data_IF_880785385305
#
_entry.id   IF_880785385305
#
_cell.length_a   1.000
_cell.length_b   1.000
_cell.length_c   1.000
_cell.angle_alpha   90.00
_cell.angle_beta   90.00
_cell.angle_gamma   90.00
#
_symmetry.space_group_name_H-M   'P 1'
#
loop_
_entity.id
_entity.type
_entity.pdbx_description
1 polymer ?
#
# COMPACT_ATOMS: atom_id res chain seq x y z
N UNK A 1 -6.62 -10.78 38.82
CA UNK A 1 -6.10 -9.41 39.08
C UNK A 1 -5.49 -8.93 37.62
N UNK A 2 -6.68 -8.19 36.80
CA UNK A 2 -6.70 -7.82 35.64
C UNK A 2 -5.44 -6.48 35.23
N UNK A 3 -4.17 -6.41 34.74
CA UNK A 3 -3.33 -5.63 35.18
C UNK A 3 -3.96 -4.51 34.09
N UNK A 4 -4.01 -3.47 33.89
CA UNK A 4 -3.60 -2.26 32.60
C UNK A 4 -3.21 -2.29 31.28
N UNK A 5 -3.58 -2.22 30.71
CA UNK A 5 -2.64 -2.13 29.15
C UNK A 5 -2.62 -3.81 28.74
N UNK A 6 -2.66 -4.62 28.68
CA UNK A 6 -2.55 -6.19 28.57
C UNK A 6 -3.39 -5.82 26.63
N UNK A 7 -2.40 -5.69 25.82
CA UNK A 7 -3.07 -6.15 24.34
C UNK A 7 -2.83 -7.41 23.87
N UNK A 8 -3.99 -7.93 24.11
CA UNK A 8 -4.34 -9.08 23.73
C UNK A 8 -5.30 -9.26 22.16
N UNK A 9 -4.61 -9.73 21.32
CA UNK A 9 -5.06 -9.80 19.98
C UNK A 9 -6.29 -10.50 19.37
N UNK A 10 -7.49 -10.16 19.56
CA UNK A 10 -8.94 -10.87 19.39
C UNK A 10 -8.20 -12.13 18.39
N UNK A 11 -7.65 -12.06 17.30
CA UNK A 11 -7.89 -13.24 16.83
C UNK A 11 -6.13 -13.00 15.73
N UNK A 12 -4.75 -13.49 16.68
CA UNK A 12 -3.51 -13.67 16.27
C UNK A 12 -3.40 -14.08 14.77
N UNK A 13 -3.92 -14.60 13.87
CA UNK A 13 -3.54 -15.16 12.85
C UNK A 13 -3.77 -13.95 11.69
N UNK A 14 -4.98 -13.44 12.18
CA UNK A 14 -5.14 -12.42 11.04
C UNK A 14 -3.96 -10.89 10.73
N UNK A 15 -3.34 -11.16 11.92
CA UNK A 15 -2.29 -10.00 12.42
C UNK A 15 -0.82 -10.34 11.78
N UNK A 16 -0.77 -12.32 11.08
CA UNK A 16 0.69 -12.62 10.43
C UNK A 16 0.09 -12.10 9.15
N UNK A 17 -0.80 -11.83 8.55
CA UNK A 17 -1.04 -10.93 7.28
C UNK A 17 -0.63 -9.70 6.84
N UNK A 18 -0.90 -8.75 8.00
CA UNK A 18 0.50 -7.55 7.67
C UNK A 18 1.55 -7.88 7.92
N UNK A 19 2.59 -8.07 7.02
CA UNK A 19 3.58 -8.58 6.84
C UNK A 19 4.94 -7.36 7.34
N UNK A 20 5.86 -7.86 8.27
CA UNK A 20 7.21 -7.20 8.54
C UNK A 20 6.92 -6.87 9.87
N UNK A 21 5.30 -6.62 10.75
CA UNK A 21 5.39 -6.47 12.50
C UNK A 21 6.19 -7.12 12.95
N UNK A 22 7.37 -7.36 14.02
CA UNK A 22 7.54 -8.11 15.09
C UNK A 22 6.31 -7.75 15.97
N UNK A 23 5.75 -8.75 16.23
CA UNK A 23 4.28 -8.46 16.99
C UNK A 23 4.96 -8.45 18.45
N UNK A 24 5.70 -9.59 18.87
CA UNK A 24 6.38 -10.22 20.29
C UNK A 24 7.27 -8.69 20.36
N UNK A 25 8.03 -8.01 19.67
CA UNK A 25 8.89 -6.84 19.82
C UNK A 25 7.62 -5.56 20.25
N UNK A 26 6.83 -5.44 19.18
CA UNK A 26 5.54 -4.46 19.92
C UNK A 26 4.57 -4.82 20.66
N UNK A 27 4.52 -5.23 21.22
CA UNK A 27 3.70 -6.14 22.53
C UNK A 27 4.31 -6.05 23.61
N UNK A 28 5.62 -6.29 23.69
CA UNK A 28 6.57 -5.41 24.76
C UNK A 28 6.94 -4.40 24.91
N UNK A 29 6.88 -3.59 23.90
CA UNK A 29 7.60 -2.54 23.67
C UNK A 29 6.05 -1.52 24.76
N UNK A 30 4.77 -1.74 23.88
CA UNK A 30 3.54 -1.54 24.31
C UNK A 30 3.45 -1.59 25.96
N UNK A 31 3.73 -2.67 26.12
CA UNK A 31 3.08 -2.73 27.70
C UNK A 31 3.82 -1.93 28.36
N UNK A 32 5.72 -1.93 27.94
CA UNK A 32 6.51 -1.08 28.82
C UNK A 32 5.83 0.55 28.96
N UNK A 33 5.68 1.09 27.86
CA UNK A 33 5.40 2.21 27.67
C UNK A 33 3.70 2.70 28.73
N UNK A 34 3.16 1.40 28.19
CA UNK A 34 1.67 1.96 29.28
C UNK A 34 1.88 1.26 30.62
N UNK A 35 2.32 0.88 31.31
CA UNK A 35 2.92 0.51 32.54
C UNK A 35 2.60 1.51 33.60
N UNK A 36 2.44 2.78 33.08
CA UNK A 36 2.43 4.01 34.02
C UNK A 36 1.10 4.76 34.20
N UNK A 37 0.15 4.10 33.00
CA UNK A 37 -1.06 4.20 33.05
C UNK A 37 -2.25 3.97 33.98
N UNK A 38 -3.17 4.36 34.44
CA UNK A 38 -4.09 4.26 35.31
C UNK A 38 -5.09 2.82 34.30
N UNK A 39 -5.13 1.62 35.54
CA UNK A 39 -5.67 0.88 34.56
C UNK A 39 -7.44 0.67 34.68
N UNK A 40 -7.82 0.27 33.72
CA UNK A 40 -9.50 0.17 33.78
C UNK A 40 -10.13 1.32 32.02
N UNK A 41 -9.06 2.68 31.85
CA UNK A 41 -9.29 2.58 30.45
C UNK A 41 -8.95 2.81 29.41
N UNK A 42 -9.86 2.63 28.47
CA UNK A 42 -9.28 2.01 26.88
C UNK A 42 -8.30 3.69 26.23
N UNK A 43 -7.35 3.43 26.35
CA UNK A 43 -6.35 4.27 26.03
C UNK A 43 -6.57 4.12 24.32
N UNK A 44 -6.90 5.44 23.44
CA UNK A 44 -7.22 5.67 22.35
C UNK A 44 -5.48 5.16 21.74
N UNK A 45 -5.14 4.31 21.29
CA UNK A 45 -3.62 4.55 20.67
C UNK A 45 -4.05 3.87 19.00
N UNK A 46 -3.21 5.33 18.10
CA UNK A 46 -3.33 5.35 16.88
C UNK A 46 -1.88 4.67 16.56
N UNK A 47 -1.91 3.34 15.77
CA UNK A 47 -0.98 2.90 14.71
C UNK A 47 -0.79 3.42 13.56
N UNK A 48 0.06 4.00 13.46
CA UNK A 48 0.38 4.57 12.28
C UNK A 48 1.56 3.40 11.33
N UNK A 49 1.10 2.17 10.61
CA UNK A 49 2.28 1.07 10.08
C UNK A 49 2.27 1.90 8.56
N UNK A 50 3.69 2.25 8.71
CA UNK A 50 4.61 2.61 7.58
C UNK A 50 4.06 1.84 6.55
N UNK A 51 2.83 1.30 5.70
CA UNK A 51 2.81 0.29 4.64
C UNK A 51 3.49 1.32 3.49
N UNK A 52 5.17 0.75 3.80
CA UNK A 52 5.89 1.17 2.65
C UNK A 52 6.55 -0.43 2.51
N UNK A 53 6.43 -1.19 1.98
CA UNK A 53 6.51 -2.03 1.68
C UNK A 53 7.71 -1.92 0.18
N UNK A 54 8.87 -1.95 0.53
CA UNK A 54 9.94 -2.06 0.06
C UNK A 54 9.98 -3.15 -1.16
N UNK A 55 9.07 -4.00 -0.44
CA UNK A 55 9.25 -5.44 -1.30
C UNK A 55 8.22 -5.48 -2.17
N UNK A 56 6.96 -4.70 -2.16
CA UNK A 56 5.91 -4.21 -3.36
C UNK A 56 6.83 -3.84 -4.19
N UNK A 57 7.59 -2.54 -3.84
CA UNK A 57 8.42 -1.68 -4.64
C UNK A 57 9.21 -2.63 -5.67
N UNK A 58 9.97 -3.33 -5.71
CA UNK A 58 10.57 -4.31 -5.78
C UNK A 58 10.32 -5.75 -7.14
N UNK A 59 8.46 -6.14 -6.62
CA UNK A 59 7.88 -7.01 -7.57
C UNK A 59 6.90 -6.28 -8.38
N UNK A 60 6.98 -5.11 -8.31
CA UNK A 60 6.04 -4.62 -9.48
C UNK A 60 6.84 -3.99 -10.39
N UNK A 61 8.18 -4.01 -10.18
CA UNK A 61 9.32 -3.73 -11.08
C UNK A 61 9.26 -4.34 -13.07
N UNK A 62 8.06 -5.27 -12.71
CA UNK A 62 8.13 -5.80 -14.31
C UNK A 62 6.70 -6.27 -14.74
N UNK A 63 5.24 -5.63 -13.41
CA UNK A 63 3.88 -5.86 -14.12
C UNK A 63 3.76 -4.30 -13.89
N UNK A 64 3.46 -3.83 -15.47
CA UNK A 64 2.48 -2.70 -16.10
C UNK A 64 1.18 -3.06 -15.54
N UNK A 65 0.50 -2.56 -15.19
CA UNK A 65 -0.48 -2.80 -14.22
C UNK A 65 -1.57 -1.70 -14.88
N UNK A 66 -1.01 -0.73 -15.90
CA UNK A 66 -1.51 0.28 -16.52
C UNK A 66 -1.25 1.39 -17.37
N UNK A 67 -1.75 2.13 -18.19
CA UNK A 67 -1.47 3.02 -18.97
C UNK A 67 -2.20 4.51 -18.44
N UNK A 68 -1.41 5.88 -18.71
CA UNK A 68 -2.41 7.00 -18.26
C UNK A 68 -1.58 7.91 -19.54
N UNK A 69 -2.55 9.02 -19.54
CA UNK A 69 -1.94 10.04 -20.51
C UNK A 69 -1.63 11.38 -19.82
N UNK A 70 -0.81 12.34 -20.07
CA UNK A 70 -0.37 13.39 -19.86
C UNK A 70 -1.42 14.34 -19.37
N UNK A 71 -2.61 14.31 -20.31
CA UNK A 71 -4.05 14.59 -20.32
C UNK A 71 -4.80 14.12 -18.66
N UNK A 72 -4.41 12.78 -18.67
CA UNK A 72 -5.03 12.46 -17.02
C UNK A 72 -3.92 12.80 -15.92
N UNK A 73 -2.57 12.68 -15.87
CA UNK A 73 -1.55 13.39 -14.88
C UNK A 73 -2.52 14.79 -14.53
N UNK A 74 -2.55 15.49 -15.77
CA UNK A 74 -2.78 17.22 -15.81
C UNK A 74 -3.92 16.80 -15.03
N UNK A 75 -5.12 16.37 -14.95
CA UNK A 75 -6.38 16.28 -14.22
C UNK A 75 -6.40 16.24 -13.33
N UNK A 76 -5.29 15.06 -12.92
CA UNK A 76 -5.34 14.58 -11.45
C UNK A 76 -4.38 15.59 -10.74
N UNK A 77 -3.20 15.89 -11.59
CA UNK A 77 -2.23 17.63 -10.36
C UNK A 77 -3.58 18.79 -10.16
N UNK A 78 -4.00 19.19 -11.44
CA UNK A 78 -5.28 20.27 -10.43
C UNK A 78 -5.86 19.59 -10.05
N UNK A 79 -6.69 18.44 -9.48
CA UNK A 79 -7.05 18.24 -8.06
C UNK A 79 -6.18 18.41 -6.91
N UNK A 80 -5.07 17.66 -6.87
CA UNK A 80 -4.12 17.55 -5.94
C UNK A 80 -3.71 19.34 -5.50
N UNK A 81 -3.76 19.87 -6.76
CA UNK A 81 -3.20 21.29 -6.43
C UNK A 81 -4.25 21.78 -5.57
N UNK A 82 -5.75 21.42 -5.56
CA UNK A 82 -6.58 22.03 -4.24
C UNK A 82 -6.43 21.78 -2.98
N UNK A 83 -5.21 20.76 -2.49
CA UNK A 83 -5.25 20.33 -1.30
C UNK A 83 -4.31 21.80 -0.79
N UNK A 84 -5.01 22.06 0.73
CA UNK A 84 -4.21 22.66 1.55
C UNK A 84 -2.97 22.96 1.86
N UNK A 85 -2.51 21.51 2.04
CA UNK A 85 -1.07 21.28 2.07
C UNK A 85 -0.25 21.30 0.70
N UNK A 86 -0.07 21.57 -0.36
CA UNK A 86 -0.10 21.87 -1.51
C UNK A 86 0.42 23.39 -2.30
N UNK A 87 -0.16 23.99 -1.17
CA UNK A 87 -0.56 25.50 -1.49
C UNK A 87 0.88 25.93 -1.56
N UNK A 88 1.27 26.74 -2.81
CA UNK A 88 2.52 27.16 -2.89
C UNK A 88 3.54 26.32 -3.61
N UNK A 89 3.47 25.27 -4.09
CA UNK A 89 3.92 24.50 -4.97
C UNK A 89 3.31 24.74 -6.15
N UNK A 90 4.16 24.29 -7.30
CA UNK A 90 3.62 24.73 -9.34
C UNK A 90 3.27 23.61 -9.36
N UNK A 91 2.30 23.80 -10.51
CA UNK A 91 1.12 22.36 -10.94
C UNK A 91 2.31 22.08 -11.68
N UNK A 92 3.55 22.34 -12.28
CA UNK A 92 4.65 21.50 -12.69
C UNK A 92 5.76 20.55 -11.60
N UNK A 93 5.66 21.23 -10.54
CA UNK A 93 6.37 20.33 -9.59
C UNK A 93 5.15 19.36 -8.81
N UNK A 94 3.85 19.52 -8.98
CA UNK A 94 2.78 18.41 -8.57
C UNK A 94 2.63 17.38 -9.96
N UNK A 95 2.75 17.55 -11.42
CA UNK A 95 2.48 16.89 -12.23
C UNK A 95 3.72 16.03 -12.47
N UNK A 96 5.10 16.51 -11.72
CA UNK A 96 6.02 15.90 -11.83
C UNK A 96 5.73 14.52 -10.62
N UNK A 97 5.45 15.11 -9.63
CA UNK A 97 5.10 14.20 -8.63
C UNK A 97 3.95 13.07 -8.82
N UNK A 98 3.09 13.37 -9.64
CA UNK A 98 2.23 12.55 -9.94
C UNK A 98 2.67 11.22 -10.91
N UNK A 99 3.65 11.66 -11.65
CA UNK A 99 4.27 11.30 -12.86
C UNK A 99 5.51 9.87 -11.83
N UNK A 100 6.10 10.31 -10.89
CA UNK A 100 6.74 9.29 -10.28
C UNK A 100 5.74 8.67 -9.50
N UNK A 101 4.37 9.04 -8.77
CA UNK A 101 3.85 7.81 -7.89
C UNK A 101 3.02 6.88 -8.98
N UNK A 102 2.59 7.73 -10.03
CA UNK A 102 2.17 6.39 -11.22
C UNK A 102 3.30 5.34 -11.31
N UNK A 103 4.52 5.79 -12.10
CA UNK A 103 5.65 4.74 -12.10
C UNK A 103 5.94 3.62 -10.79
N UNK A 104 5.54 4.34 -9.43
CA UNK A 104 5.80 3.68 -8.37
C UNK A 104 4.97 2.34 -8.53
N UNK A 105 4.00 3.01 -8.73
CA UNK A 105 2.57 1.81 -8.71
C UNK A 105 2.70 0.87 -9.95
N UNK A 106 3.51 1.21 -10.73
CA UNK A 106 3.42 0.09 -12.44
C UNK A 106 2.73 0.58 -13.18
N UNK A 107 2.08 2.27 -13.24
CA UNK A 107 1.45 2.92 -14.27
C UNK A 107 2.51 3.26 -15.25
N UNK A 108 2.58 2.63 -16.78
CA UNK A 108 2.91 4.08 -17.50
C UNK A 108 2.40 5.22 -18.12
N UNK A 109 3.20 6.58 -18.32
CA UNK A 109 2.83 7.45 -18.74
C UNK A 109 2.83 6.98 -20.51
N UNK A 110 1.83 7.54 -20.77
CA UNK A 110 1.91 7.55 -23.30
C UNK A 110 1.33 8.90 -23.20
N UNK A 111 2.01 9.18 -24.49
CA UNK A 111 0.96 10.16 -25.11
C UNK A 111 -0.42 10.24 -25.11
N UNK A 112 -0.83 8.96 -25.95
CA UNK A 112 -2.28 8.36 -26.81
C UNK A 112 -2.59 7.07 -26.20
N UNK A 113 -3.85 6.76 -25.69
CA UNK A 113 -4.71 5.45 -25.67
C UNK A 113 -5.45 5.62 -26.61
N UNK A 114 -5.41 4.07 -27.59
CA UNK A 114 -6.58 3.47 -28.18
C UNK A 114 -7.12 2.86 -27.48
N UNK A 115 -8.46 2.77 -27.73
CA UNK A 115 -9.44 1.83 -26.27
C UNK A 115 -9.43 0.61 -26.48
N UNK A 116 -8.88 0.29 -28.65
CA UNK A 116 -8.99 -1.29 -28.30
C UNK A 116 -7.44 -1.87 -28.34
N UNK A 117 -6.56 -1.66 -28.56
CA UNK A 117 -5.12 -1.50 -28.35
C UNK A 117 -5.13 -1.95 -26.78
N UNK A 118 -6.10 -0.81 -25.58
CA UNK A 118 -6.16 -0.93 -23.98
C UNK A 118 -6.99 -1.83 -23.91
N UNK A 119 -7.90 -2.31 -23.99
CA UNK A 119 -8.89 -3.40 -23.79
C UNK A 119 -7.72 -4.88 -24.14
N UNK A 120 -7.09 -5.20 -25.10
CA UNK A 120 -5.91 -6.31 -25.24
C UNK A 120 -4.66 -6.57 -24.29
N UNK A 121 -4.77 -5.11 -24.37
CA UNK A 121 -3.65 -5.01 -23.32
C UNK A 121 -4.00 -5.43 -21.67
N UNK A 122 -5.32 -5.08 -21.23
CA UNK A 122 -6.08 -5.38 -20.23
C UNK A 122 -5.99 -7.17 -19.94
N UNK A 123 -6.66 -7.34 -21.05
CA UNK A 123 -6.90 -8.69 -21.01
C UNK A 123 -5.55 -9.83 -21.37
N UNK A 124 -4.51 -9.50 -21.51
CA UNK A 124 -2.85 -9.79 -21.46
C UNK A 124 -2.78 -9.80 -20.04
N UNK A 125 -2.90 -8.11 -19.47
CA UNK A 125 -2.68 -8.48 -17.83
C UNK A 125 -3.34 -9.38 -16.94
N UNK A 126 -4.69 -9.38 -17.05
CA UNK A 126 -5.58 -10.29 -16.41
C UNK A 126 -4.74 -11.63 -16.66
N UNK A 127 -4.62 -12.61 -17.81
CA UNK A 127 -4.31 -13.79 -18.16
C UNK A 127 -3.23 -13.71 -17.10
N UNK A 128 -1.68 -12.61 -17.03
CA UNK A 128 -0.57 -13.04 -16.74
C UNK A 128 -0.97 -13.12 -15.22
N UNK A 129 -1.54 -12.40 -14.31
CA UNK A 129 -2.08 -12.37 -13.34
C UNK A 129 -2.76 -13.25 -12.64
N UNK A 130 -3.70 -14.13 -13.20
CA UNK A 130 -4.25 -15.52 -12.96
C UNK A 130 -3.37 -16.67 -13.02
N UNK A 131 -2.39 -16.70 -13.82
CA UNK A 131 -1.00 -17.51 -13.85
C UNK A 131 -0.17 -17.42 -12.43
N UNK A 132 0.15 -15.83 -12.16
CA UNK A 132 0.76 -15.51 -11.18
C UNK A 132 -0.17 -16.36 -9.73
N UNK A 133 -1.24 -16.07 -9.88
CA UNK A 133 -2.11 -16.67 -8.34
C UNK A 133 -2.29 -18.31 -8.53
N UNK A 134 -2.25 -18.49 -9.55
CA UNK A 134 -1.76 -20.39 -9.82
C UNK A 134 -0.49 -21.28 -9.19
N UNK A 135 0.66 -20.02 -9.57
CA UNK A 135 2.05 -20.17 -8.90
C UNK A 135 1.82 -20.14 -7.48
N UNK A 136 1.26 -19.07 -6.87
CA UNK A 136 1.43 -18.63 -5.74
C UNK A 136 0.83 -19.86 -4.60
N UNK A 137 -0.64 -20.01 -5.35
CA UNK A 137 -1.10 -21.19 -4.66
C UNK A 137 -0.46 -22.76 -4.76
N UNK A 138 0.05 -23.22 -5.98
CA UNK A 138 0.99 -24.30 -5.85
C UNK A 138 2.19 -24.16 -4.71
N UNK A 139 2.97 -23.01 -5.01
CA UNK A 139 3.90 -22.74 -3.55
C UNK A 139 3.57 -22.79 -2.35
N UNK A 140 1.97 -22.31 -2.10
CA UNK A 140 1.47 -22.55 -0.81
C UNK A 140 1.00 -24.23 -0.33
N UNK A 141 0.99 -25.08 -1.45
CA UNK A 141 0.41 -26.25 -1.24
C UNK A 141 1.77 -27.11 -1.12
N UNK A 142 3.11 -26.72 -1.67
CA UNK A 142 4.03 -27.28 -1.51
C UNK A 142 5.35 -27.31 -0.62
N UNK A 143 4.66 -26.27 0.51
CA UNK A 143 4.98 -26.27 1.71
C UNK A 143 4.44 -27.03 2.84
N UNK A 144 3.96 -28.07 2.98
CA UNK A 144 3.61 -29.26 3.42
C UNK A 144 3.87 -30.16 3.78
#
# INVERSE_FOLDING_TARGET
>A
MNACGKWEFANPQELHKLRNIQIAAFCKDFNEKTESLKAGYPTPTTISINVMSSFIRRLIENFLSGKITLKHVYEIALVQAKDPFLRGHSLQSICRTVVKEALSVGISVVDHIDPTEYKDFLHGQEIEYQQYLVQLQQKRIGIK
#
